data_IF_785400397746
#
_entry.id   IF_785400397746
#
_cell.length_a   1.000
_cell.length_b   1.000
_cell.length_c   1.000
_cell.angle_alpha   90.00
_cell.angle_beta   90.00
_cell.angle_gamma   90.00
#
_symmetry.space_group_name_H-M   'P 1'
#
loop_
_entity.id
_entity.type
_entity.pdbx_description
1 polymer ?
#
# COMPACT_ATOMS: atom_id res chain seq x y z
N UNK A 1 14.87 47.75 -40.58
CA UNK A 1 15.48 46.63 -39.48
C UNK A 1 15.35 46.95 -38.09
N UNK A 2 13.67 46.43 -37.55
CA UNK A 2 14.04 45.95 -36.54
C UNK A 2 13.67 45.41 -35.65
N UNK A 3 14.41 44.39 -34.60
CA UNK A 3 14.08 43.29 -34.96
C UNK A 3 13.05 43.18 -33.58
N UNK A 4 12.08 43.07 -33.35
CA UNK A 4 10.58 42.19 -32.08
C UNK A 4 11.26 41.50 -31.32
N UNK A 5 12.09 41.24 -30.22
CA UNK A 5 11.92 40.09 -29.68
C UNK A 5 10.86 39.57 -28.60
N UNK A 6 10.64 38.33 -29.05
CA UNK A 6 9.50 37.39 -28.17
C UNK A 6 10.29 36.46 -27.03
N UNK A 7 9.74 36.65 -25.92
CA UNK A 7 10.27 35.59 -25.00
C UNK A 7 9.99 36.73 -23.43
N UNK A 8 8.63 36.77 -23.50
CA UNK A 8 8.31 37.82 -21.64
C UNK A 8 7.34 36.49 -21.16
N UNK A 9 7.29 35.14 -21.98
CA UNK A 9 5.95 34.29 -21.23
C UNK A 9 6.81 32.66 -20.85
N UNK A 10 8.10 32.96 -19.82
CA UNK A 10 8.28 31.70 -19.24
C UNK A 10 8.00 31.22 -17.73
N UNK A 11 7.55 33.02 -17.04
CA UNK A 11 6.96 32.50 -15.66
C UNK A 11 5.86 33.19 -15.21
N UNK A 12 4.82 32.18 -14.69
CA UNK A 12 3.51 32.47 -14.89
C UNK A 12 2.71 33.52 -14.00
N UNK A 13 1.79 34.15 -15.01
CA UNK A 13 1.19 34.65 -14.33
C UNK A 13 0.60 34.92 -13.00
N UNK A 14 0.61 35.83 -12.23
CA UNK A 14 -0.34 36.19 -11.35
C UNK A 14 -2.13 35.85 -11.46
N UNK A 15 -2.47 35.44 -10.88
CA UNK A 15 -4.17 35.01 -11.35
C UNK A 15 -4.66 36.49 -10.48
N UNK A 16 -5.35 37.26 -11.31
CA UNK A 16 -6.21 38.47 -11.18
C UNK A 16 -7.11 37.71 -10.07
N UNK A 17 -7.17 38.88 -8.91
CA UNK A 17 -8.11 38.48 -7.49
C UNK A 17 -9.21 38.97 -8.03
N UNK A 18 -9.92 37.75 -7.83
CA UNK A 18 -11.56 37.80 -8.16
C UNK A 18 -12.06 38.17 -6.75
N UNK A 19 -12.89 38.90 -6.03
CA UNK A 19 -13.63 39.34 -4.81
C UNK A 19 -13.91 37.83 -4.46
N UNK A 20 -14.40 36.82 -3.40
CA UNK A 20 -15.44 36.65 -2.98
C UNK A 20 -16.46 37.31 -2.25
N UNK A 21 -17.77 36.74 -2.87
CA UNK A 21 -19.05 37.41 -2.11
C UNK A 21 -19.04 36.50 -1.17
N UNK A 22 -19.39 37.02 -0.10
CA UNK A 22 -19.96 36.26 0.87
C UNK A 22 -18.87 35.24 1.99
N UNK A 23 -18.14 35.75 2.99
CA UNK A 23 -17.58 34.97 3.99
C UNK A 23 -18.42 35.83 5.51
N UNK A 24 -19.28 34.94 6.09
CA UNK A 24 -19.31 35.07 7.30
C UNK A 24 -18.35 35.33 8.54
N UNK A 25 -18.17 36.65 9.04
CA UNK A 25 -16.97 36.89 9.72
C UNK A 25 -17.34 36.75 11.14
N UNK A 26 -17.72 35.89 11.71
CA UNK A 26 -17.56 35.68 13.25
C UNK A 26 -16.01 35.30 13.87
N UNK A 27 -15.30 35.85 14.08
CA UNK A 27 -14.06 36.08 14.32
C UNK A 27 -13.32 37.30 14.91
N UNK A 28 -14.33 38.32 15.49
CA UNK A 28 -13.78 39.49 16.30
C UNK A 28 -14.98 39.50 17.45
N UNK A 29 -14.69 39.58 18.82
CA UNK A 29 -15.24 39.78 20.37
C UNK A 29 -16.27 41.03 19.73
N UNK A 30 -15.69 41.67 19.23
CA UNK A 30 -16.53 43.19 18.68
C UNK A 30 -18.22 42.60 18.23
N UNK A 31 -17.34 41.79 17.21
CA UNK A 31 -19.04 41.51 16.06
C UNK A 31 -19.97 40.72 16.79
N UNK A 32 -19.42 39.54 18.29
CA UNK A 32 -20.10 38.89 19.16
C UNK A 32 -21.30 39.97 19.97
N UNK A 33 -20.26 40.68 20.36
CA UNK A 33 -20.67 41.83 21.33
C UNK A 33 -22.04 42.25 21.15
N UNK A 34 -21.75 43.28 19.59
CA UNK A 34 -22.86 44.05 18.71
C UNK A 34 -23.99 42.77 19.01
N UNK A 35 -23.69 41.59 18.33
CA UNK A 35 -25.02 40.73 18.26
C UNK A 35 -26.13 40.51 19.62
N UNK A 36 -25.17 40.52 20.14
CA UNK A 36 -25.97 39.55 21.58
C UNK A 36 -26.48 40.94 22.24
N UNK A 37 -25.70 42.29 22.28
CA UNK A 37 -26.38 43.66 22.52
C UNK A 37 -27.86 43.48 21.87
N UNK A 38 -27.80 43.63 20.44
CA UNK A 38 -28.99 43.49 19.80
C UNK A 38 -30.09 42.78 19.98
N UNK A 39 -29.58 41.24 20.52
CA UNK A 39 -30.91 40.34 20.69
C UNK A 39 -31.36 40.55 22.13
N UNK A 40 -30.49 41.01 22.68
CA UNK A 40 -30.60 41.88 24.54
C UNK A 40 -31.85 42.55 24.55
N UNK A 41 -31.61 43.94 23.59
CA UNK A 41 -32.43 45.44 23.17
C UNK A 41 -33.62 44.75 22.37
N UNK A 42 -34.27 43.58 21.73
CA UNK A 42 -35.51 43.49 21.18
C UNK A 42 -36.56 42.62 22.14
N UNK A 43 -37.56 43.42 22.29
CA UNK A 43 -38.52 43.43 23.19
C UNK A 43 -39.73 42.56 22.87
N UNK A 44 -39.77 41.45 23.74
CA UNK A 44 -40.67 39.95 23.48
C UNK A 44 -41.73 40.24 23.34
N UNK A 45 -42.41 40.71 21.99
CA UNK A 45 -43.89 40.40 21.14
C UNK A 45 -44.12 38.90 20.88
N UNK A 46 -44.86 38.81 21.87
CA UNK A 46 -45.97 37.33 21.76
C UNK A 46 -47.13 38.00 20.84
N UNK A 47 -47.29 37.61 20.01
CA UNK A 47 -48.10 37.21 18.83
C UNK A 47 -48.90 36.27 18.62
N UNK A 48 -49.35 35.72 19.20
CA UNK A 48 -51.35 34.88 19.47
C UNK A 48 -51.80 34.71 18.07
N UNK A 49 -51.96 33.66 17.51
CA UNK A 49 -53.94 32.96 17.28
C UNK A 49 -54.17 34.01 15.92
N UNK A 50 -54.37 33.63 14.74
CA UNK A 50 -55.22 33.36 13.93
C UNK A 50 -55.23 31.96 13.58
N UNK A 51 -56.88 31.91 13.80
CA UNK A 51 -57.17 30.37 13.47
C UNK A 51 -57.88 30.64 11.35
N UNK A 52 -57.98 29.93 10.76
CA UNK A 52 -58.12 29.58 9.79
C UNK A 52 -59.55 28.48 9.37
N UNK A 53 -60.48 28.76 8.78
CA UNK A 53 -61.70 28.01 8.65
C UNK A 53 -62.21 26.75 7.95
N UNK A 54 -62.69 26.19 7.75
CA UNK A 54 -63.33 24.96 7.36
C UNK A 54 -63.53 25.03 5.88
N UNK A 55 -63.06 24.25 4.74
CA UNK A 55 -63.79 23.94 3.58
C UNK A 55 -62.25 23.85 2.48
N UNK A 56 -62.06 23.01 2.35
CA UNK A 56 -61.72 21.82 0.65
C UNK A 56 -60.98 20.56 1.44
N UNK A 57 -61.12 19.54 0.55
CA UNK A 57 -60.49 17.82 1.00
C UNK A 57 -58.97 18.16 1.21
N UNK A 58 -58.80 17.69 2.39
CA UNK A 58 -57.74 17.14 2.61
C UNK A 58 -56.33 16.52 1.82
N UNK A 59 -55.68 17.53 1.13
CA UNK A 59 -54.80 16.86 0.16
C UNK A 59 -53.84 16.15 1.22
N UNK A 60 -53.71 14.61 0.96
CA UNK A 60 -52.78 13.80 1.58
C UNK A 60 -51.85 14.21 2.12
N UNK A 61 -51.25 13.79 3.01
CA UNK A 61 -49.77 13.62 3.49
C UNK A 61 -48.60 13.44 2.76
N UNK A 62 -49.16 12.81 1.86
CA UNK A 62 -48.63 11.66 1.08
C UNK A 62 -48.50 12.03 -0.36
N UNK A 63 -49.36 12.63 -0.93
CA UNK A 63 -49.64 13.73 -1.94
C UNK A 63 -48.76 14.55 -2.31
N UNK A 64 -49.22 15.71 -0.97
CA UNK A 64 -48.37 16.67 -1.01
C UNK A 64 -46.81 16.81 -0.87
N UNK A 65 -45.69 17.30 -2.26
CA UNK A 65 -44.61 17.03 -1.80
C UNK A 65 -44.26 18.36 -1.68
N UNK A 66 -43.40 18.34 -0.57
CA UNK A 66 -43.16 19.55 0.36
C UNK A 66 -42.46 20.66 -0.66
N UNK A 67 -43.09 21.82 -0.55
CA UNK A 67 -43.35 22.88 -1.35
C UNK A 67 -41.80 23.66 -1.43
N UNK A 68 -40.99 23.13 -2.57
CA UNK A 68 -39.59 23.63 -2.34
C UNK A 68 -38.65 21.89 -2.62
N UNK A 69 -38.97 20.96 -2.14
CA UNK A 69 -38.59 19.15 -2.28
C UNK A 69 -37.74 19.20 -4.03
N UNK A 70 -38.54 19.68 -4.77
CA UNK A 70 -38.29 19.68 -6.14
C UNK A 70 -36.96 20.60 -6.52
N UNK A 71 -37.15 21.78 -5.81
CA UNK A 71 -35.77 22.72 -5.92
C UNK A 71 -34.51 22.26 -5.30
N UNK A 72 -35.01 21.62 -4.11
CA UNK A 72 -33.85 21.10 -3.02
C UNK A 72 -33.00 20.11 -3.80
N UNK A 73 -34.07 18.69 -4.37
CA UNK A 73 -33.57 17.93 -4.73
C UNK A 73 -32.73 18.48 -6.80
N UNK A 74 -33.32 19.11 -7.78
CA UNK A 74 -32.87 19.44 -8.59
C UNK A 74 -30.92 20.78 -8.43
N UNK A 75 -31.46 21.32 -6.79
CA UNK A 75 -29.85 21.46 -6.83
C UNK A 75 -29.00 20.72 -6.12
N UNK A 76 -29.22 19.99 -5.59
CA UNK A 76 -28.00 18.60 -5.37
C UNK A 76 -28.05 18.12 -6.40
N UNK A 77 -29.15 17.77 -7.55
CA UNK A 77 -28.64 17.40 -9.17
C UNK A 77 -27.21 18.14 -8.96
N UNK A 78 -27.63 18.91 -9.57
CA UNK A 78 -26.70 20.34 -10.03
C UNK A 78 -25.30 20.16 -9.33
N UNK A 79 -25.49 20.58 -7.88
CA UNK A 79 -24.24 20.08 -7.10
C UNK A 79 -23.26 18.98 -7.37
N UNK A 80 -24.30 17.66 -7.36
CA UNK A 80 -23.91 16.31 -7.47
C UNK A 80 -22.64 16.54 -9.10
N UNK A 81 -23.07 17.24 -10.01
CA UNK A 81 -22.96 17.30 -11.30
C UNK A 81 -21.77 18.20 -11.45
N UNK A 82 -21.35 19.38 -10.44
CA UNK A 82 -20.04 20.01 -9.84
C UNK A 82 -19.24 19.35 -9.34
N UNK A 83 -19.29 18.24 -8.17
CA UNK A 83 -18.43 17.49 -7.59
C UNK A 83 -18.00 16.91 -8.20
N UNK A 84 -18.90 15.72 -9.39
CA UNK A 84 -18.42 14.74 -10.10
C UNK A 84 -17.74 14.90 -11.33
N UNK A 85 -17.54 16.46 -11.37
CA UNK A 85 -16.06 17.24 -12.56
C UNK A 85 -15.00 16.98 -11.51
N UNK A 86 -14.96 17.46 -10.80
CA UNK A 86 -13.97 17.64 -9.55
C UNK A 86 -13.12 16.04 -8.85
N UNK A 87 -14.25 15.42 -8.39
CA UNK A 87 -13.84 14.19 -7.90
C UNK A 87 -14.02 13.15 -9.41
N UNK A 88 -13.06 12.69 -10.16
CA UNK A 88 -12.76 11.98 -11.40
C UNK A 88 -13.52 10.34 -11.00
N UNK A 89 -14.49 9.83 -10.40
CA UNK A 89 -15.71 8.73 -10.20
C UNK A 89 -16.89 8.95 -11.09
N UNK A 90 -16.77 8.86 -12.28
CA UNK A 90 -17.69 8.42 -13.05
C UNK A 90 -17.07 7.05 -14.30
N UNK A 91 -16.98 5.89 -13.99
CA UNK A 91 -17.13 5.13 -15.15
C UNK A 91 -18.77 4.77 -15.31
N UNK A 92 -19.20 5.92 -16.37
CA UNK A 92 -20.34 5.44 -17.17
C UNK A 92 -19.67 6.00 -18.62
N UNK A 93 -20.06 4.51 -19.64
CA UNK A 93 -19.93 4.97 -20.94
C UNK A 93 -20.09 6.04 -21.68
N UNK A 94 -19.82 6.90 -21.21
CA UNK A 94 -19.83 7.68 -22.40
C UNK A 94 -18.01 8.54 -22.88
N UNK A 95 -17.28 7.84 -23.64
CA UNK A 95 -16.09 9.14 -23.95
C UNK A 95 -15.99 10.02 -24.57
N UNK A 96 -16.17 11.06 -24.30
CA UNK A 96 -16.94 12.44 -25.37
C UNK A 96 -16.01 13.48 -24.92
N UNK A 97 -14.51 12.87 -24.93
CA UNK A 97 -13.65 13.93 -25.25
C UNK A 97 -12.53 13.22 -26.42
N UNK A 98 -12.76 11.99 -26.69
CA UNK A 98 -11.62 11.76 -27.04
C UNK A 98 -12.49 11.63 -29.00
N UNK A 99 -11.20 12.31 -30.15
CA UNK A 99 -11.62 11.93 -31.00
C UNK A 99 -12.20 10.62 -31.83
N UNK A 100 -13.32 10.41 -32.48
CA UNK A 100 -13.61 9.23 -32.82
C UNK A 100 -12.35 8.76 -33.70
N UNK A 101 -11.91 9.35 -34.48
CA UNK A 101 -10.83 9.22 -35.42
C UNK A 101 -9.35 8.45 -34.81
N UNK A 102 -9.28 8.97 -33.22
CA UNK A 102 -8.43 8.38 -32.36
C UNK A 102 -8.76 7.17 -31.76
N UNK A 103 -10.14 7.43 -31.56
CA UNK A 103 -10.57 5.89 -31.10
C UNK A 103 -10.60 4.98 -31.90
N UNK A 104 -10.79 5.08 -33.45
CA UNK A 104 -10.44 3.84 -33.85
C UNK A 104 -9.11 3.72 -34.57
N UNK A 105 -8.08 4.65 -34.06
CA UNK A 105 -6.92 4.13 -33.86
C UNK A 105 -5.89 3.09 -33.32
N UNK A 106 -6.84 3.87 -31.92
CA UNK A 106 -6.25 3.46 -30.29
C UNK A 106 -6.89 1.61 -30.38
N UNK A 107 -8.46 1.68 -30.96
CA UNK A 107 -9.04 0.43 -31.18
C UNK A 107 -8.46 -0.48 -31.88
N UNK A 108 -7.91 -0.18 -33.02
CA UNK A 108 -6.84 -0.63 -34.31
C UNK A 108 -5.58 -1.26 -33.70
N UNK A 109 -4.81 -0.33 -33.23
CA UNK A 109 -3.49 -0.97 -32.34
C UNK A 109 -3.73 -1.95 -31.62
N UNK A 110 -4.95 -1.84 -30.39
CA UNK A 110 -5.41 -2.78 -29.56
C UNK A 110 -5.95 -4.32 -30.54
N UNK A 111 -6.23 -4.60 -31.49
CA UNK A 111 -6.84 -5.36 -32.02
C UNK A 111 -5.59 -6.36 -32.83
N UNK A 112 -4.42 -5.14 -32.97
CA UNK A 112 -3.17 -5.76 -33.79
C UNK A 112 -2.21 -6.05 -32.55
N UNK A 113 -2.13 -5.71 -31.43
CA UNK A 113 -1.47 -6.07 -29.83
C UNK A 113 -1.92 -7.07 -29.76
N UNK A 114 -3.74 -7.54 -29.28
CA UNK A 114 -4.38 -8.79 -28.86
C UNK A 114 -3.93 -10.07 -30.28
N UNK A 115 -3.51 -9.74 -31.71
CA UNK A 115 -3.35 -10.67 -32.68
C UNK A 115 -1.77 -11.11 -32.24
N UNK A 116 -0.82 -10.38 -31.97
CA UNK A 116 -0.08 -10.19 -31.66
C UNK A 116 0.84 -11.50 -30.32
N UNK A 117 -0.17 -11.23 -29.05
CA UNK A 117 -0.12 -11.29 -28.00
C UNK A 117 -0.70 -13.21 -28.85
N UNK A 118 -1.42 -13.60 -29.28
CA UNK A 118 -1.83 -14.38 -29.81
C UNK A 118 -1.25 -15.38 -30.76
N UNK A 119 -0.47 -14.74 -30.98
CA UNK A 119 0.53 -15.63 -32.26
C UNK A 119 1.66 -15.66 -31.21
N UNK A 120 2.31 -15.09 -30.30
CA UNK A 120 3.11 -15.55 -29.59
C UNK A 120 3.20 -16.09 -28.79
N UNK A 121 1.76 -16.43 -28.08
CA UNK A 121 1.02 -17.14 -27.27
C UNK A 121 0.98 -18.77 -27.79
N UNK A 122 0.61 -18.81 -29.48
CA UNK A 122 0.66 -20.15 -30.13
C UNK A 122 1.93 -20.11 -30.46
N UNK A 123 2.93 -19.52 -30.30
CA UNK A 123 4.38 -20.04 -30.80
C UNK A 123 4.79 -19.50 -32.32
N UNK A 124 3.48 -19.36 -33.25
CA UNK A 124 3.68 -18.84 -34.67
C UNK A 124 4.33 -17.51 -34.42
N UNK A 125 4.81 -16.65 -33.30
CA UNK A 125 5.26 -15.31 -33.89
C UNK A 125 6.65 -15.35 -34.55
N UNK A 126 6.90 -15.18 -35.30
CA UNK A 126 7.95 -14.61 -36.22
C UNK A 126 8.34 -13.28 -36.02
N UNK A 127 9.37 -13.28 -35.14
CA UNK A 127 10.21 -11.54 -35.42
C UNK A 127 10.28 -11.49 -36.27
N UNK A 128 10.09 -9.94 -37.11
CA UNK A 128 10.10 -9.27 -38.58
C UNK A 128 11.73 -9.27 -38.04
N UNK A 129 12.82 -10.14 -37.96
CA UNK A 129 14.56 -9.86 -37.91
C UNK A 129 14.88 -8.67 -38.60
N UNK A 130 15.54 -7.72 -38.16
CA UNK A 130 16.19 -7.15 -38.94
C UNK A 130 17.70 -7.02 -38.72
N UNK A 131 18.24 -8.33 -39.64
CA UNK A 131 19.53 -8.86 -39.89
C UNK A 131 19.65 -10.12 -39.39
N UNK A 132 19.06 -11.30 -40.36
CA UNK A 132 20.28 -12.35 -40.77
C UNK A 132 20.74 -13.58 -39.59
N UNK A 133 19.61 -13.60 -38.74
CA UNK A 133 19.75 -15.04 -38.06
C UNK A 133 18.18 -15.79 -37.89
N UNK A 134 18.43 -17.37 -38.18
CA UNK A 134 17.81 -18.06 -38.73
C UNK A 134 16.47 -18.12 -38.04
N UNK A 135 15.56 -18.49 -38.98
CA UNK A 135 13.79 -18.64 -38.39
C UNK A 135 13.59 -19.39 -37.51
N UNK A 136 14.58 -20.53 -37.78
CA UNK A 136 14.25 -21.77 -37.03
C UNK A 136 14.24 -22.23 -35.86
N UNK A 137 15.49 -20.86 -35.05
CA UNK A 137 15.42 -20.82 -33.62
C UNK A 137 15.34 -19.76 -32.78
N UNK A 138 14.04 -19.08 -33.57
CA UNK A 138 13.88 -17.75 -32.76
C UNK A 138 12.24 -17.99 -32.26
N UNK A 139 11.88 -18.75 -31.44
CA UNK A 139 11.63 -19.39 -31.15
C UNK A 139 11.76 -18.54 -29.82
N UNK A 140 10.05 -17.74 -28.94
CA UNK A 140 10.28 -17.14 -27.84
C UNK A 140 10.60 -17.92 -26.62
N UNK A 141 12.20 -17.40 -26.23
CA UNK A 141 12.56 -18.00 -25.34
C UNK A 141 11.50 -18.41 -23.72
N UNK A 142 10.44 -18.07 -23.65
CA UNK A 142 9.36 -17.81 -22.67
C UNK A 142 8.27 -18.63 -23.31
N UNK A 143 8.33 -20.00 -22.96
CA UNK A 143 7.04 -20.61 -22.99
C UNK A 143 5.94 -20.08 -22.48
N UNK A 144 5.40 -19.48 -22.86
CA UNK A 144 4.06 -18.72 -21.88
C UNK A 144 2.61 -19.25 -21.50
N UNK A 145 2.50 -20.84 -22.28
CA UNK A 145 1.77 -21.60 -21.42
C UNK A 145 2.70 -22.04 -20.48
N UNK A 146 3.66 -22.94 -20.11
CA UNK A 146 4.22 -23.19 -18.91
C UNK A 146 4.30 -21.83 -17.93
N UNK A 147 4.57 -20.73 -18.39
CA UNK A 147 4.45 -19.38 -17.56
C UNK A 147 3.12 -18.92 -16.92
N UNK A 148 1.99 -19.50 -18.11
CA UNK A 148 1.08 -19.23 -17.42
C UNK A 148 0.46 -20.47 -16.28
N UNK A 149 0.86 -21.72 -16.51
CA UNK A 149 0.50 -23.06 -15.82
C UNK A 149 1.01 -22.68 -14.22
N UNK A 150 2.78 -22.01 -14.40
CA UNK A 150 3.35 -21.62 -13.43
C UNK A 150 2.60 -20.45 -12.20
N UNK A 151 2.31 -19.58 -13.15
CA UNK A 151 1.29 -18.31 -12.45
C UNK A 151 0.24 -18.78 -11.62
N UNK A 152 -0.90 -19.65 -12.44
CA UNK A 152 -2.60 -19.87 -11.85
C UNK A 152 -1.73 -21.59 -11.44
N UNK A 153 -1.01 -22.29 -10.95
CA UNK A 153 -0.96 -23.63 -11.00
C UNK A 153 -0.43 -23.21 -8.96
N UNK A 154 -0.25 -22.27 -8.83
CA UNK A 154 0.59 -22.52 -7.57
C UNK A 154 -0.50 -21.69 -6.68
N UNK A 155 -1.95 -21.81 -7.24
CA UNK A 155 -3.26 -21.34 -6.45
C UNK A 155 -4.23 -22.11 -6.57
N UNK A 156 -3.90 -24.10 -7.37
CA UNK A 156 -4.32 -24.82 -7.02
C UNK A 156 -3.85 -26.19 -6.63
N UNK A 157 -3.56 -26.65 -5.41
CA UNK A 157 -3.07 -27.55 -4.56
C UNK A 157 -2.43 -28.55 -5.49
N UNK A 158 -1.25 -29.19 -5.02
CA UNK A 158 -1.05 -30.92 -5.62
C UNK A 158 -0.94 -31.27 -7.09
N UNK A 159 -0.04 -30.84 -7.54
CA UNK A 159 1.10 -31.98 -8.45
C UNK A 159 2.67 -31.60 -8.27
N UNK A 160 3.23 -31.90 -7.38
CA UNK A 160 4.71 -32.42 -7.32
C UNK A 160 5.03 -33.74 -7.50
N UNK A 161 5.32 -34.36 -8.63
CA UNK A 161 6.21 -35.22 -8.52
C UNK A 161 7.68 -35.17 -8.26
N UNK A 162 7.77 -35.30 -6.69
CA UNK A 162 9.46 -35.49 -6.42
C UNK A 162 9.36 -36.71 -5.82
N UNK A 163 9.99 -37.43 -5.43
CA UNK A 163 10.24 -38.85 -4.93
C UNK A 163 10.80 -38.66 -3.70
N UNK A 164 10.21 -39.66 -2.70
CA UNK A 164 10.71 -40.10 -1.49
C UNK A 164 11.26 -39.38 -0.58
N UNK A 165 10.32 -39.03 0.74
CA UNK A 165 10.76 -38.85 1.79
C UNK A 165 9.28 -38.57 2.67
N UNK A 166 9.17 -39.91 3.50
CA UNK A 166 7.67 -40.04 4.23
C UNK A 166 8.12 -39.00 5.98
N UNK A 167 6.71 -38.23 5.46
CA UNK A 167 6.45 -37.49 6.88
C UNK A 167 6.67 -36.88 8.62
N UNK A 168 7.10 -35.96 8.89
CA UNK A 168 6.13 -35.99 10.32
C UNK A 168 6.12 -34.45 10.24
N UNK A 169 5.07 -33.38 11.24
CA UNK A 169 4.89 -32.30 11.24
C UNK A 169 6.23 -32.13 11.85
N UNK A 170 6.80 -32.17 12.22
CA UNK A 170 8.03 -31.90 12.44
C UNK A 170 9.56 -31.03 12.49
N UNK A 171 9.52 -31.00 11.01
CA UNK A 171 10.82 -30.56 10.32
C UNK A 171 10.23 -28.61 10.21
N UNK A 172 8.47 -28.23 10.89
CA UNK A 172 8.68 -26.71 10.62
C UNK A 172 9.18 -26.08 12.24
N UNK A 173 9.60 -26.68 12.95
CA UNK A 173 10.40 -26.12 14.06
C UNK A 173 11.96 -25.54 13.60
N UNK A 174 11.70 -24.01 13.75
CA UNK A 174 12.87 -23.66 13.16
C UNK A 174 14.04 -23.27 14.22
N UNK A 175 14.78 -24.20 14.07
CA UNK A 175 16.34 -24.41 14.73
C UNK A 175 17.84 -23.42 14.54
N UNK A 176 18.27 -22.86 15.41
CA UNK A 176 19.38 -22.56 15.27
C UNK A 176 20.79 -23.27 15.12
N UNK A 177 21.23 -23.01 14.12
CA UNK A 177 22.31 -23.94 13.46
C UNK A 177 23.68 -22.75 12.68
N UNK A 178 24.92 -23.84 12.62
CA UNK A 178 25.81 -22.38 12.37
C UNK A 178 26.18 -23.17 10.61
N UNK A 179 26.18 -22.11 10.02
CA UNK A 179 26.91 -22.00 8.29
C UNK A 179 28.12 -22.25 8.33
N UNK A 180 28.51 -22.65 7.25
CA UNK A 180 29.84 -22.68 6.58
C UNK A 180 30.85 -21.40 7.26
N UNK A 181 30.01 -20.56 7.15
CA UNK A 181 31.16 -19.33 7.83
C UNK A 181 30.93 -18.83 9.01
N UNK A 182 30.98 -19.91 10.02
CA UNK A 182 30.29 -19.89 11.36
C UNK A 182 29.28 -18.52 11.93
N UNK A 183 28.54 -18.65 11.13
CA UNK A 183 27.33 -17.20 11.05
C UNK A 183 26.29 -18.37 11.91
N UNK A 184 25.56 -17.65 13.45
CA UNK A 184 24.32 -18.31 13.03
C UNK A 184 23.10 -17.73 12.14
N UNK A 185 22.65 -18.88 11.67
CA UNK A 185 21.45 -18.88 10.82
C UNK A 185 20.36 -19.64 11.51
N UNK A 186 18.99 -19.28 11.71
CA UNK A 186 17.64 -19.66 11.70
C UNK A 186 16.96 -20.45 10.62
N UNK A 187 17.13 -22.15 10.45
CA UNK A 187 16.20 -23.07 9.55
C UNK A 187 15.69 -23.68 9.89
N UNK A 188 15.25 -24.65 9.06
CA UNK A 188 14.18 -25.85 9.49
C UNK A 188 15.05 -26.91 9.95
N UNK A 189 15.05 -27.66 10.49
CA UNK A 189 15.66 -28.83 11.42
C UNK A 189 16.31 -29.99 10.30
N UNK A 190 15.56 -29.88 8.91
CA UNK A 190 16.27 -30.37 7.71
C UNK A 190 17.77 -29.95 7.83
N UNK A 191 17.11 -28.69 7.49
CA UNK A 191 18.54 -27.59 6.48
C UNK A 191 19.68 -27.70 7.59
N UNK A 192 19.44 -27.68 8.75
CA UNK A 192 20.69 -27.65 9.80
C UNK A 192 20.95 -29.09 9.95
N UNK A 193 20.49 -30.11 9.38
CA UNK A 193 21.07 -31.50 9.46
C UNK A 193 21.88 -31.97 8.45
N UNK A 194 21.61 -31.33 7.22
CA UNK A 194 22.25 -31.03 5.93
C UNK A 194 23.62 -29.86 6.10
N UNK A 195 23.44 -29.66 6.88
CA UNK A 195 25.15 -28.78 7.87
C UNK A 195 25.67 -29.32 8.08
N UNK A 196 25.37 -30.18 9.44
CA UNK A 196 25.95 -31.06 10.22
C UNK A 196 26.40 -31.84 9.27
N UNK A 197 25.79 -32.52 8.12
CA UNK A 197 26.52 -33.64 7.11
C UNK A 197 27.85 -33.02 6.47
N UNK A 198 27.19 -32.03 6.20
CA UNK A 198 28.50 -31.17 5.60
C UNK A 198 29.53 -30.61 6.04
N UNK A 199 29.53 -30.73 7.28
CA UNK A 199 30.75 -30.57 8.25
C UNK A 199 31.41 -32.03 8.48
N UNK A 200 30.65 -33.16 8.75
CA UNK A 200 31.65 -34.33 9.14
C UNK A 200 31.98 -34.77 7.61
N UNK A 201 32.15 -34.66 6.90
CA UNK A 201 32.05 -35.17 5.42
C UNK A 201 33.37 -34.14 4.98
N UNK A 202 33.75 -32.54 5.28
CA UNK A 202 34.50 -31.92 5.10
C UNK A 202 35.57 -32.28 6.57
N UNK A 203 35.82 -32.31 7.51
CA UNK A 203 35.96 -32.65 8.41
C UNK A 203 36.62 -34.77 7.85
N UNK A 204 36.59 -35.30 7.32
CA UNK A 204 36.43 -36.11 6.76
C UNK A 204 37.80 -36.19 5.51
N UNK A 205 37.11 -35.40 4.92
CA UNK A 205 38.00 -35.02 3.63
C UNK A 205 39.58 -34.27 4.40
N UNK A 206 39.39 -33.49 5.59
CA UNK A 206 40.70 -33.21 5.82
C UNK A 206 41.56 -34.48 6.63
N UNK A 207 40.97 -35.15 6.53
CA UNK A 207 41.54 -36.16 7.45
C UNK A 207 42.29 -36.96 6.37
N UNK A 208 41.53 -37.58 5.44
CA UNK A 208 42.14 -38.15 4.48
C UNK A 208 42.85 -37.48 3.63
N UNK A 209 43.19 -36.10 3.20
CA UNK A 209 44.08 -35.06 2.81
C UNK A 209 45.21 -35.50 3.78
N UNK A 210 44.97 -35.32 5.34
CA UNK A 210 46.34 -35.49 5.61
C UNK A 210 46.71 -36.76 5.87
N UNK A 211 46.17 -37.97 5.42
CA UNK A 211 47.01 -39.44 5.44
C UNK A 211 47.58 -39.48 4.07
N UNK A 212 46.80 -38.91 2.82
CA UNK A 212 47.25 -38.99 1.71
C UNK A 212 48.84 -37.63 1.35
N UNK A 213 48.84 -37.42 2.94
CA UNK A 213 50.24 -36.37 2.15
C UNK A 213 51.20 -36.59 2.60
N UNK A 214 52.31 -37.20 1.18
CA UNK A 214 53.78 -37.35 1.95
C UNK A 214 54.57 -36.85 2.56
N UNK A 215 54.35 -35.55 3.65
CA UNK A 215 54.87 -35.10 4.59
C UNK A 215 54.33 -35.90 5.80
N UNK A 216 54.96 -35.85 6.87
CA UNK A 216 55.13 -36.38 8.18
C UNK A 216 54.34 -35.38 8.81
N UNK A 217 53.53 -35.76 9.61
CA UNK A 217 52.86 -35.20 10.49
C UNK A 217 53.99 -33.95 11.84
N UNK A 218 53.46 -32.98 11.71
CA UNK A 218 54.24 -32.32 13.00
C UNK A 218 54.47 -32.78 14.04
N UNK A 219 54.94 -32.76 14.77
CA UNK A 219 55.58 -33.63 16.18
C UNK A 219 54.67 -33.03 17.03
N UNK A 220 54.30 -33.12 18.07
CA UNK A 220 53.37 -32.43 18.81
C UNK A 220 54.24 -31.64 20.05
N UNK A 221 54.83 -32.60 20.72
CA UNK A 221 56.04 -32.66 21.52
C UNK A 221 57.23 -31.76 21.32
N UNK A 222 57.45 -30.81 20.58
CA UNK A 222 58.99 -29.73 20.57
C UNK A 222 59.34 -29.81 21.88
N UNK A 223 60.46 -30.38 21.89
CA UNK A 223 61.01 -30.14 23.54
C UNK A 223 61.65 -28.72 23.14
N UNK A 224 61.76 -27.47 23.90
CA UNK A 224 61.73 -26.36 23.79
C UNK A 224 63.04 -26.23 24.78
N UNK A 225 63.80 -26.33 24.25
CA UNK A 225 65.37 -25.91 25.28
C UNK A 225 65.43 -24.80 25.84
N UNK A 226 65.64 -23.96 26.92
CA UNK A 226 65.87 -22.91 27.29
C UNK A 226 66.41 -22.09 26.75
N UNK A 227 67.58 -22.44 26.15
CA UNK A 227 68.28 -21.81 25.21
C UNK A 227 67.85 -20.99 23.52
N UNK A 228 66.30 -21.94 23.41
CA UNK A 228 65.71 -21.49 21.93
C UNK A 228 65.21 -20.27 22.32
N UNK A 229 65.37 -18.93 21.58
CA UNK A 229 65.04 -17.65 21.40
C UNK A 229 63.82 -17.95 20.47
N UNK A 230 62.73 -18.28 20.76
CA UNK A 230 61.46 -18.40 19.93
C UNK A 230 60.96 -17.28 19.72
N UNK A 231 61.37 -16.39 20.52
CA UNK A 231 61.01 -14.73 20.39
C UNK A 231 61.76 -13.68 19.49
N UNK A 232 63.38 -14.23 19.10
CA UNK A 232 63.75 -14.01 18.59
C UNK A 232 63.69 -13.67 16.94
N UNK A 233 62.85 -14.91 16.78
CA UNK A 233 62.46 -15.04 15.26
C UNK A 233 60.81 -14.89 14.81
N UNK A 234 60.59 -13.77 15.28
CA UNK A 234 58.98 -13.57 14.56
C UNK A 234 58.31 -13.26 13.29
N UNK A 235 58.18 -13.78 12.26
CA UNK A 235 57.94 -13.46 11.18
C UNK A 235 56.84 -12.69 10.60
N UNK A 236 55.74 -12.79 12.13
CA UNK A 236 54.90 -11.60 11.84
C UNK A 236 54.57 -10.60 12.74
N UNK A 237 55.89 -10.49 13.71
CA UNK A 237 56.11 -8.83 14.06
C UNK A 237 55.54 -8.11 13.08
N UNK A 238 56.48 -8.14 11.98
CA UNK A 238 56.19 -7.12 11.03
C UNK A 238 54.62 -6.80 10.89
N UNK A 239 53.95 -7.96 10.45
CA UNK A 239 52.52 -7.91 10.60
C UNK A 239 51.70 -7.72 11.76
N UNK A 240 52.16 -7.93 12.65
CA UNK A 240 51.47 -7.45 14.21
C UNK A 240 51.63 -5.73 14.24
N UNK A 241 52.89 -5.42 13.71
CA UNK A 241 52.96 -3.71 13.73
C UNK A 241 51.81 -3.33 12.74
N UNK A 242 51.96 -3.46 11.58
CA UNK A 242 51.04 -2.99 10.50
C UNK A 242 49.40 -2.97 10.89
N UNK A 243 49.43 -4.14 11.92
CA UNK A 243 48.14 -4.14 12.88
C UNK A 243 47.91 -3.31 13.58
N UNK A 244 48.68 -3.47 14.18
CA UNK A 244 48.88 -2.19 15.15
C UNK A 244 48.41 -0.70 14.88
N UNK A 245 49.03 -0.37 13.89
CA UNK A 245 49.33 0.70 13.08
C UNK A 245 47.47 0.94 12.34
N UNK A 246 47.01 0.06 12.04
CA UNK A 246 45.93 0.00 11.53
C UNK A 246 44.91 0.38 12.25
N UNK A 247 45.31 -0.53 13.71
CA UNK A 247 44.42 -0.38 14.77
C UNK A 247 44.21 1.12 15.09
N UNK A 248 45.38 1.58 15.52
CA UNK A 248 45.75 3.09 16.03
C UNK A 248 44.75 3.81 14.86
N UNK A 249 44.85 3.69 13.39
CA UNK A 249 44.38 4.48 12.59
C UNK A 249 42.60 4.14 12.03
N UNK A 250 41.74 3.62 12.99
CA UNK A 250 40.58 3.15 12.82
C UNK A 250 40.06 4.16 13.89
N UNK A 251 38.97 4.64 13.40
CA UNK A 251 38.24 5.66 14.21
C UNK A 251 37.39 4.65 15.21
N UNK A 252 38.28 5.01 16.80
CA UNK A 252 37.72 4.49 18.23
C UNK A 252 36.33 4.60 18.26
N UNK A 253 35.35 5.52 17.42
CA UNK A 253 34.05 5.51 17.73
C UNK A 253 33.35 4.72 17.86
N UNK A 254 32.49 4.41 18.80
CA UNK A 254 31.92 3.07 19.60
C UNK A 254 31.08 3.40 18.13
N UNK A 255 31.48 1.60 17.43
CA UNK A 255 31.13 1.27 16.27
C UNK A 255 29.81 0.38 16.87
N UNK A 256 28.28 0.37 16.88
CA UNK A 256 26.93 1.22 16.21
C UNK A 256 27.53 2.82 16.89
N UNK A 257 27.28 3.37 15.94
CA UNK A 257 27.12 5.25 16.49
C UNK A 257 26.54 5.03 17.48
N UNK A 258 26.17 6.09 18.43
CA UNK A 258 24.64 6.95 18.73
C UNK A 258 23.44 6.94 18.10
N UNK A 259 22.01 7.20 18.59
CA UNK A 259 21.11 7.38 18.03
C UNK A 259 20.70 8.20 17.80
N UNK A 260 21.71 8.95 16.68
CA UNK A 260 21.43 10.22 16.48
C UNK A 260 19.75 10.57 15.13
N UNK A 261 19.45 11.08 16.12
CA UNK A 261 18.03 11.58 14.74
C UNK A 261 17.68 12.56 14.37
N UNK A 262 16.80 12.31 13.39
CA UNK A 262 16.21 13.16 12.52
C UNK A 262 16.15 14.87 12.76
N UNK A 263 16.80 15.97 13.01
CA UNK A 263 16.40 17.22 13.07
C UNK A 263 15.95 17.94 12.13
N UNK A 264 14.83 18.41 11.76
CA UNK A 264 14.50 19.28 10.55
C UNK A 264 14.85 20.46 10.57
N UNK A 265 15.08 21.01 12.21
CA UNK A 265 15.83 22.45 11.92
C UNK A 265 17.15 22.52 10.80
N UNK A 266 17.69 21.30 10.41
CA UNK A 266 18.89 21.45 9.38
C UNK A 266 18.19 21.05 8.18
N UNK A 267 16.93 20.74 8.03
CA UNK A 267 16.70 20.15 6.19
C UNK A 267 16.25 21.45 5.75
N UNK A 268 16.64 21.84 3.92
CA UNK A 268 15.91 22.80 3.66
C UNK A 268 15.13 23.03 2.51
N UNK A 269 14.61 21.87 2.49
CA UNK A 269 13.29 21.31 1.80
C UNK A 269 11.84 21.68 2.78
N UNK A 270 11.38 22.52 1.89
CA UNK A 270 9.90 22.86 2.66
C UNK A 270 9.03 21.66 3.05
N UNK A 271 8.72 21.44 4.83
CA UNK A 271 7.70 20.40 5.04
C UNK A 271 6.39 20.60 4.45
N UNK A 272 5.28 19.74 4.62
CA UNK A 272 4.11 19.81 3.78
C UNK A 272 3.39 19.99 5.27
N UNK A 273 2.35 20.14 5.12
CA UNK A 273 0.99 20.34 6.25
C UNK A 273 0.85 19.21 7.09
N UNK A 274 0.93 19.06 8.68
CA UNK A 274 0.99 17.99 9.36
C UNK A 274 2.18 17.62 9.99
N UNK A 275 3.73 18.59 9.26
CA UNK A 275 4.63 17.75 10.13
C UNK A 275 4.78 18.36 11.19
N UNK A 276 5.57 17.50 11.95
CA UNK A 276 5.19 17.47 13.69
C UNK A 276 7.14 16.65 13.97
N UNK A 277 7.87 17.89 14.44
CA UNK A 277 9.11 17.57 15.12
C UNK A 277 8.99 16.59 16.40
N UNK A 278 9.67 16.24 16.31
CA UNK A 278 9.99 15.26 17.48
C UNK A 278 11.20 15.53 18.58
N UNK A 279 11.41 15.50 19.37
CA UNK A 279 12.45 16.14 20.32
C UNK A 279 13.66 15.16 19.72
N UNK A 280 15.04 15.66 20.81
CA UNK A 280 15.98 14.84 19.97
C UNK A 280 16.48 14.00 21.82
N UNK A 281 15.73 14.15 22.81
CA UNK A 281 16.02 13.25 23.98
C UNK A 281 15.10 12.26 23.89
N UNK A 282 15.74 11.05 24.15
CA UNK A 282 15.04 9.61 23.55
C UNK A 282 13.61 9.53 25.02
N UNK A 283 13.68 9.64 25.63
CA UNK A 283 12.74 9.63 26.73
C UNK A 283 11.42 10.73 26.19
N UNK A 284 11.65 11.87 26.31
CA UNK A 284 10.23 12.70 25.81
C UNK A 284 10.25 12.23 24.14
N UNK A 285 10.82 11.59 23.16
CA UNK A 285 10.53 11.48 22.12
C UNK A 285 9.69 10.13 22.27
N UNK A 286 9.96 9.20 23.01
CA UNK A 286 9.31 8.10 23.09
C UNK A 286 7.40 8.76 24.28
N UNK A 287 7.49 9.43 24.80
CA UNK A 287 6.72 10.21 25.20
C UNK A 287 5.35 10.60 24.34
N UNK A 288 6.28 11.27 23.50
CA UNK A 288 6.06 11.68 21.95
C UNK A 288 5.20 10.62 21.05
N UNK A 289 5.73 10.04 20.89
CA UNK A 289 5.41 8.63 20.10
C UNK A 289 3.58 7.70 21.04
N UNK A 290 4.29 7.33 22.25
CA UNK A 290 3.07 6.97 22.84
C UNK A 290 1.54 8.24 22.85
N UNK A 291 1.98 8.91 22.81
CA UNK A 291 0.97 10.19 22.73
C UNK A 291 0.13 9.81 21.32
N UNK A 292 1.00 10.08 20.06
CA UNK A 292 0.50 9.97 19.17
C UNK A 292 -0.42 8.52 18.95
N UNK A 293 0.06 7.22 19.26
CA UNK A 293 -0.21 6.25 19.25
C UNK A 293 -1.47 6.00 20.30
N UNK A 294 -1.85 6.75 21.06
CA UNK A 294 -3.37 6.95 21.79
C UNK A 294 -3.55 7.32 20.69
N UNK A 295 -3.84 8.86 20.25
CA UNK A 295 -4.50 9.11 19.45
C UNK A 295 -4.91 8.59 18.32
N UNK A 296 -4.17 7.93 17.51
CA UNK A 296 -4.28 6.89 15.84
C UNK A 296 -5.67 5.85 17.23
N UNK A 297 -4.94 5.22 18.11
CA UNK A 297 -6.19 4.29 18.60
C UNK A 297 -7.17 4.79 19.20
N UNK A 298 -7.74 5.84 19.49
CA UNK A 298 -9.14 6.56 19.50
C UNK A 298 -9.64 7.09 17.99
N UNK A 299 -8.82 7.55 17.03
CA UNK A 299 -9.48 7.86 16.13
C UNK A 299 -9.60 6.49 15.36
N UNK A 300 -8.97 5.63 15.25
CA UNK A 300 -9.37 3.83 14.61
C UNK A 300 -10.77 3.48 15.57
N UNK A 301 -10.82 3.62 16.52
CA UNK A 301 -11.67 3.27 17.27
C UNK A 301 -13.60 4.05 17.40
N UNK A 302 -13.23 5.27 16.77
CA UNK A 302 -13.96 6.06 16.75
C UNK A 302 -14.62 5.85 14.95
N UNK A 303 -13.78 5.49 13.84
CA UNK A 303 -13.84 4.72 12.72
C UNK A 303 -14.53 3.79 12.75
N UNK A 304 -14.16 2.59 13.49
CA UNK A 304 -14.50 1.20 13.48
C UNK A 304 -16.11 1.74 14.01
N UNK A 305 -16.65 2.13 15.46
CA UNK A 305 -17.50 2.52 15.89
C UNK A 305 -18.81 3.22 14.67
N UNK A 306 -18.14 4.37 13.68
CA UNK A 306 -19.00 4.47 12.20
C UNK A 306 -19.18 3.26 11.85
N UNK A 307 -18.10 2.46 11.30
CA UNK A 307 -18.53 1.76 10.47
C UNK A 307 -19.57 0.86 11.06
N UNK A 308 -19.74 0.30 11.90
CA UNK A 308 -20.37 -0.95 12.90
C UNK A 308 -21.47 -0.02 12.69
N UNK A 309 -21.71 0.93 13.19
CA UNK A 309 -23.55 1.61 12.90
C UNK A 309 -23.87 1.83 11.48
N UNK A 310 -22.85 1.90 10.39
CA UNK A 310 -23.41 1.53 9.14
C UNK A 310 -24.15 0.24 8.65
N UNK A 311 -22.32 -0.71 8.90
CA UNK A 311 -23.18 -2.26 9.30
C UNK A 311 -24.45 -2.18 9.35
N UNK A 312 -24.81 -2.42 10.48
CA UNK A 312 -26.14 -2.74 11.13
C UNK A 312 -27.33 -1.63 10.38
N UNK A 313 -27.09 -0.46 10.15
CA UNK A 313 -28.30 -0.08 9.68
C UNK A 313 -28.26 -0.90 7.65
N UNK A 314 -27.21 -1.06 7.39
CA UNK A 314 -27.33 -1.74 5.92
C UNK A 314 -27.97 -3.31 6.64
N UNK A 315 -27.96 -4.23 7.73
CA UNK A 315 -28.40 -5.02 7.85
C UNK A 315 -30.01 -5.23 8.28
N UNK A 316 -30.42 -4.02 8.71
CA UNK A 316 -32.12 -3.47 9.11
C UNK A 316 -32.44 -3.05 7.78
N UNK A 317 -31.88 -2.82 6.96
CA UNK A 317 -32.45 -2.24 5.78
C UNK A 317 -32.75 -3.62 4.62
N UNK A 318 -31.08 -4.38 4.97
CA UNK A 318 -31.97 -5.83 3.88
C UNK A 318 -32.57 -6.62 4.41
N UNK A 319 -32.75 -6.44 5.98
CA UNK A 319 -34.03 -7.40 6.79
C UNK A 319 -35.17 -6.68 6.04
N UNK A 320 -35.45 -5.73 6.24
CA UNK A 320 -36.41 -4.69 5.75
C UNK A 320 -36.63 -5.35 4.21
N UNK A 321 -35.83 -5.28 3.51
CA UNK A 321 -36.31 -5.24 1.92
C UNK A 321 -36.31 -7.07 1.92
N UNK A 322 -35.77 -7.91 2.10
CA UNK A 322 -35.77 -9.11 2.26
C UNK A 322 -37.54 -9.36 2.62
N UNK A 323 -38.04 -8.92 4.04
CA UNK A 323 -39.40 -8.80 4.37
C UNK A 323 -40.45 -8.22 3.27
N UNK A 324 -39.89 -7.46 2.58
CA UNK A 324 -40.74 -6.79 1.81
C UNK A 324 -40.94 -7.22 0.64
N UNK A 325 -40.07 -8.29 -0.26
CA UNK A 325 -39.61 -9.18 -1.30
C UNK A 325 -40.32 -10.50 -0.80
N UNK A 326 -40.67 -10.93 0.46
CA UNK A 326 -41.66 -11.85 0.49
C UNK A 326 -43.08 -11.78 0.68
N UNK A 327 -43.36 -10.78 0.88
CA UNK A 327 -44.57 -9.72 0.98
C UNK A 327 -45.06 -9.66 -0.23
N UNK A 328 -43.87 -9.55 -1.49
CA UNK A 328 -44.37 -8.69 -2.95
C UNK A 328 -44.82 -10.21 -3.44
N UNK A 329 -43.82 -11.21 -3.38
CA UNK A 329 -43.84 -12.96 -3.78
C UNK A 329 -45.14 -13.26 -3.34
N UNK A 330 -45.50 -13.32 -2.17
CA UNK A 330 -47.31 -13.92 -1.46
C UNK A 330 -48.34 -13.10 -2.13
N UNK A 331 -48.12 -11.76 -2.73
CA UNK A 331 -48.97 -10.88 -3.36
C UNK A 331 -49.59 -11.43 -4.48
N UNK A 332 -48.00 -11.86 -5.69
CA UNK A 332 -48.43 -12.18 -6.50
C UNK A 332 -48.31 -13.59 -6.86
N UNK A 333 -48.52 -14.41 -5.93
CA UNK A 333 -48.61 -15.61 -5.77
C UNK A 333 -50.40 -16.21 -5.51
N UNK A 334 -50.90 -14.95 -4.47
CA UNK A 334 -52.41 -14.68 -4.33
C UNK A 334 -53.21 -14.12 -5.48
N UNK A 335 -52.21 -13.47 -6.34
CA UNK A 335 -53.07 -12.87 -7.60
C UNK A 335 -52.95 -13.79 -8.30
N UNK A 336 -52.38 -14.80 -8.64
CA UNK A 336 -52.06 -15.60 -9.64
C UNK A 336 -52.95 -16.68 -9.28
N UNK A 337 -53.19 -17.25 -7.73
CA UNK A 337 -54.40 -18.07 -7.45
C UNK A 337 -55.08 -17.89 -7.62
N UNK A 338 -56.01 -16.67 -7.61
CA UNK A 338 -57.33 -15.60 -7.66
C UNK A 338 -57.42 -15.82 -9.24
N UNK A 339 -56.88 -15.90 -10.31
CA UNK A 339 -56.64 -15.80 -11.67
C UNK A 339 -57.06 -17.16 -12.25
N UNK A 340 -56.65 -18.23 -11.35
CA UNK A 340 -56.78 -19.13 -11.49
C UNK A 340 -58.20 -19.79 -11.66
N UNK A 341 -58.67 -19.09 -10.61
CA UNK A 341 -60.05 -19.43 -9.99
C UNK A 341 -61.29 -18.94 -10.84
N UNK A 342 -61.02 -18.51 -12.09
CA UNK A 342 -61.87 -17.25 -12.36
C UNK A 342 -61.98 -18.35 -13.89
N UNK A 343 -61.39 -19.90 -14.17
CA UNK A 343 -62.01 -20.49 -15.51
C UNK A 343 -62.65 -21.66 -14.93
#
# INVERSE_FOLDING_TARGET
MSFKHPDAQLYGQPRSNHEPKTTLKASTSHSFAAALSSLIAAPNTTTSTKGHTAGNRKDDIFTTHNRGAKKRAAADDAADQEYTSATGLKHKKHIEGVDHDTLHRSKRKMEEKARLYSAMKRGDYVLPTRGGINAEESGSLVDFDRKWAESHGTNNEEASNDSDDSTTDSDEETVEYVDEFGRTRTGTRAEAEKEKRRQRIAVQAEMELAEMSARPSMPEGIMLGDAIQSAAFNPDHAVERAMADLAAKRDRSVTPPEDTHYDATKEVRSKGVGFYQFSKDKDTRQQEFAHLEREREETLHREQERNDRKQKKLEELEERKRKLREKRSQKQADGFLKSLDVI
#
